data_IF_733942922017
#
_entry.id   IF_733942922017
#
_cell.length_a   1.000
_cell.length_b   1.000
_cell.length_c   1.000
_cell.angle_alpha   90.00
_cell.angle_beta   90.00
_cell.angle_gamma   90.00
#
_symmetry.space_group_name_H-M   'P 1'
#
loop_
_entity.id
_entity.type
_entity.pdbx_description
1 polymer ?
#
# COMPACT_ATOMS: atom_id res chain seq x y z
N UNK A 1 -36.45 -40.40 -1.89
CA UNK A 1 -34.98 -39.97 -2.30
C UNK A 1 -34.76 -39.00 -3.29
N UNK A 2 -36.07 -38.81 -3.88
CA UNK A 2 -35.63 -37.71 -5.03
C UNK A 2 -35.50 -35.82 -4.83
N UNK A 3 -35.89 -35.58 -3.36
CA UNK A 3 -36.56 -34.07 -3.46
C UNK A 3 -34.86 -33.50 -2.90
N UNK A 4 -33.94 -34.17 -2.00
CA UNK A 4 -33.18 -33.62 -1.18
C UNK A 4 -32.13 -33.72 -2.58
N UNK A 5 -31.93 -34.51 -3.51
CA UNK A 5 -31.15 -34.24 -4.25
C UNK A 5 -31.23 -33.27 -5.50
N UNK A 6 -32.45 -32.58 -5.70
CA UNK A 6 -32.93 -31.46 -6.68
C UNK A 6 -32.28 -30.31 -6.08
N UNK A 7 -32.60 -30.15 -4.12
CA UNK A 7 -32.49 -28.57 -3.84
C UNK A 7 -30.61 -28.40 -3.71
N UNK A 8 -30.01 -29.88 -3.51
CA UNK A 8 -28.81 -29.83 -3.45
C UNK A 8 -28.14 -29.29 -5.08
N UNK A 9 -28.38 -28.89 -6.32
CA UNK A 9 -28.12 -29.44 -7.51
C UNK A 9 -28.72 -27.82 -7.17
N UNK A 10 -30.28 -27.01 -7.10
CA UNK A 10 -30.21 -26.03 -7.31
C UNK A 10 -29.02 -24.82 -6.50
N UNK A 11 -28.83 -25.59 -5.51
CA UNK A 11 -27.87 -24.27 -4.19
C UNK A 11 -26.53 -24.22 -5.05
N UNK A 12 -26.24 -25.77 -5.94
CA UNK A 12 -24.46 -25.51 -6.04
C UNK A 12 -24.46 -24.74 -7.55
N UNK A 13 -26.10 -24.59 -8.14
CA UNK A 13 -25.96 -23.52 -9.33
C UNK A 13 -26.18 -22.45 -8.93
N UNK A 14 -27.04 -21.74 -7.61
CA UNK A 14 -27.18 -20.38 -7.37
C UNK A 14 -25.77 -20.21 -7.10
N UNK A 15 -24.88 -21.31 -6.22
CA UNK A 15 -23.96 -20.55 -5.75
C UNK A 15 -22.69 -20.24 -6.84
N UNK A 16 -22.43 -21.57 -7.69
CA UNK A 16 -21.82 -21.32 -9.50
C UNK A 16 -22.26 -20.12 -9.96
N UNK A 17 -23.31 -19.70 -9.96
CA UNK A 17 -24.16 -18.24 -10.79
C UNK A 17 -23.46 -16.81 -9.84
N UNK A 18 -23.41 -17.13 -8.52
CA UNK A 18 -23.38 -16.16 -7.80
C UNK A 18 -21.69 -16.17 -7.41
N UNK A 19 -20.71 -16.71 -8.08
CA UNK A 19 -19.51 -17.05 -7.96
C UNK A 19 -18.84 -16.53 -9.29
N UNK A 20 -19.68 -16.47 -10.48
CA UNK A 20 -19.39 -15.46 -12.13
C UNK A 20 -18.99 -14.38 -11.64
N UNK A 21 -20.00 -13.49 -11.18
CA UNK A 21 -19.67 -12.25 -11.30
C UNK A 21 -17.69 -12.20 -10.00
N UNK A 22 -17.70 -12.69 -9.56
CA UNK A 22 -16.13 -12.98 -8.70
C UNK A 22 -15.22 -13.00 -9.75
N UNK A 23 -15.15 -13.45 -10.62
CA UNK A 23 -14.31 -14.23 -11.38
C UNK A 23 -14.24 -13.20 -12.61
N UNK A 24 -15.45 -12.71 -13.33
CA UNK A 24 -15.37 -11.53 -13.94
C UNK A 24 -14.92 -10.09 -13.16
N UNK A 25 -15.11 -10.20 -12.05
CA UNK A 25 -14.49 -8.69 -11.42
C UNK A 25 -13.19 -8.91 -11.43
N UNK A 26 -12.30 -10.05 -11.04
CA UNK A 26 -11.04 -10.63 -11.22
C UNK A 26 -10.62 -9.61 -12.20
N UNK A 27 -10.86 -9.60 -13.22
CA UNK A 27 -10.55 -9.02 -14.97
C UNK A 27 -11.11 -7.88 -14.99
N UNK A 28 -10.89 -6.77 -13.91
CA UNK A 28 -11.26 -5.13 -14.00
C UNK A 28 -10.18 -4.70 -13.37
N UNK A 29 -9.46 -4.58 -14.47
CA UNK A 29 -7.82 -4.42 -14.94
C UNK A 29 -7.52 -3.56 -13.87
N UNK A 30 -5.96 -3.54 -13.68
CA UNK A 30 -4.87 -2.44 -12.68
C UNK A 30 -5.71 -1.33 -13.66
N UNK A 31 -5.31 -0.41 -12.72
CA UNK A 31 -5.72 1.16 -13.72
C UNK A 31 -4.25 1.16 -14.45
N UNK A 32 -4.24 2.00 -14.99
CA UNK A 32 -2.87 3.39 -15.76
C UNK A 32 -2.91 4.45 -15.57
N UNK A 33 -2.32 5.48 -14.48
CA UNK A 33 -2.31 6.49 -14.94
C UNK A 33 -0.82 6.90 -15.99
N UNK A 34 -1.04 8.53 -15.54
CA UNK A 34 0.10 9.23 -15.95
C UNK A 34 0.39 10.35 -15.06
N UNK A 35 1.63 10.51 -14.81
CA UNK A 35 1.76 11.20 -13.78
C UNK A 35 2.69 12.43 -15.11
N UNK A 36 2.09 14.09 -14.66
CA UNK A 36 2.01 14.87 -15.40
C UNK A 36 2.68 15.97 -14.68
N UNK A 37 4.08 16.71 -14.72
CA UNK A 37 4.66 17.90 -14.31
C UNK A 37 4.30 18.98 -14.87
N UNK A 38 4.32 20.15 -14.34
CA UNK A 38 4.38 21.61 -14.85
C UNK A 38 6.03 21.65 -15.12
N UNK A 39 7.24 21.40 -14.86
CA UNK A 39 8.20 21.95 -15.70
C UNK A 39 8.79 20.32 -15.33
N UNK A 40 10.18 20.10 -16.58
CA UNK A 40 10.43 19.36 -17.00
C UNK A 40 11.97 19.70 -16.66
N UNK A 41 11.99 20.32 -16.70
CA UNK A 41 13.51 21.55 -16.62
C UNK A 41 13.46 22.45 -15.28
N UNK A 42 14.34 22.44 -14.33
CA UNK A 42 14.55 23.35 -13.25
C UNK A 42 15.88 23.66 -13.35
N UNK A 43 16.26 25.41 -12.97
CA UNK A 43 17.55 25.68 -12.34
C UNK A 43 18.13 25.88 -11.01
N UNK A 44 18.88 25.45 -10.20
CA UNK A 44 18.96 25.60 -8.87
C UNK A 44 20.31 26.23 -8.92
N UNK A 45 20.57 26.68 -7.26
CA UNK A 45 21.44 26.76 -7.14
C UNK A 45 21.96 26.20 -5.88
N UNK A 46 23.06 25.71 -4.92
CA UNK A 46 23.65 24.71 -4.17
C UNK A 46 22.68 25.40 -2.76
N UNK A 47 22.15 24.50 -2.06
CA UNK A 47 21.33 24.98 -1.18
C UNK A 47 19.57 25.52 -1.77
N UNK A 48 19.73 25.51 -2.98
CA UNK A 48 18.31 26.35 -3.40
C UNK A 48 17.04 24.90 -3.42
N UNK A 49 15.87 26.02 -3.27
CA UNK A 49 14.59 24.57 -3.38
C UNK A 49 13.71 25.55 -4.62
N UNK A 50 13.39 24.69 -5.02
CA UNK A 50 11.86 25.20 -6.25
C UNK A 50 10.63 24.12 -5.84
N UNK A 51 9.32 24.78 -5.75
CA UNK A 51 8.44 23.97 -6.18
C UNK A 51 7.46 24.18 -7.46
N UNK A 52 7.21 23.03 -7.88
CA UNK A 52 6.49 23.00 -9.34
C UNK A 52 5.02 22.04 -8.66
N UNK A 53 3.96 22.09 -9.79
CA UNK A 53 2.85 21.58 -9.65
C UNK A 53 3.53 19.86 -10.38
N UNK A 54 2.53 19.27 -9.96
CA UNK A 54 2.17 17.71 -10.95
C UNK A 54 0.75 17.60 -10.54
N UNK A 55 0.48 16.44 -11.48
CA UNK A 55 -0.64 15.76 -12.06
C UNK A 55 -0.94 14.54 -12.08
N UNK A 56 -2.01 13.58 -11.37
CA UNK A 56 -1.39 12.41 -11.83
C UNK A 56 -3.53 11.88 -12.26
N UNK A 57 -3.15 11.52 -13.48
CA UNK A 57 -4.23 11.40 -14.46
C UNK A 57 -4.42 9.57 -14.32
N UNK A 58 -5.84 9.27 -14.47
CA UNK A 58 -6.57 7.69 -14.71
C UNK A 58 -6.01 7.75 -16.37
N UNK A 59 -5.25 6.92 -17.28
CA UNK A 59 -5.48 6.67 -18.28
C UNK A 59 -6.64 5.18 -18.41
N UNK A 60 -6.94 4.40 -17.86
CA UNK A 60 -7.46 3.47 -18.05
C UNK A 60 -7.57 2.54 -16.58
N UNK A 61 -8.80 1.80 -17.14
CA UNK A 61 -9.26 1.06 -15.77
C UNK A 61 -10.08 1.87 -14.61
N UNK A 62 -9.74 1.34 -13.08
CA UNK A 62 -10.07 2.07 -11.99
C UNK A 62 -9.13 2.65 -11.12
N UNK A 63 -9.82 3.20 -10.03
CA UNK A 63 -8.46 4.17 -9.34
C UNK A 63 -8.78 3.68 -7.69
N UNK A 64 -8.48 3.15 -7.08
CA UNK A 64 -8.12 3.56 -5.33
C UNK A 64 -6.61 3.28 -5.16
N UNK A 65 -6.12 3.98 -4.13
CA UNK A 65 -5.16 4.29 -3.35
C UNK A 65 -4.02 4.78 -4.31
N UNK A 66 -4.08 5.25 -5.20
CA UNK A 66 -2.53 5.67 -5.67
C UNK A 66 -1.71 6.54 -4.64
N UNK A 67 -0.45 5.88 -5.21
CA UNK A 67 0.79 6.62 -4.46
C UNK A 67 2.11 7.31 -5.15
N UNK A 68 2.20 8.98 -5.44
CA UNK A 68 3.50 9.07 -5.63
C UNK A 68 4.64 8.82 -5.60
N UNK A 69 5.05 8.45 -6.28
CA UNK A 69 6.74 7.37 -5.68
C UNK A 69 8.02 8.28 -6.37
N UNK A 70 8.78 8.76 -5.96
CA UNK A 70 10.03 9.70 -6.19
C UNK A 70 11.31 9.09 -6.39
N UNK A 71 11.87 8.87 -7.09
CA UNK A 71 12.98 8.34 -7.01
C UNK A 71 14.42 9.45 -7.72
N UNK A 72 15.57 9.80 -7.02
CA UNK A 72 16.57 10.86 -7.21
C UNK A 72 17.24 10.04 -7.90
N UNK A 73 18.19 10.79 -8.41
CA UNK A 73 19.27 10.25 -9.49
C UNK A 73 20.30 10.17 -8.43
N UNK A 74 20.81 11.01 -7.61
CA UNK A 74 22.09 11.60 -6.28
C UNK A 74 21.37 12.12 -5.25
N UNK A 75 21.94 11.30 -4.23
CA UNK A 75 21.55 12.16 -2.97
C UNK A 75 22.22 13.73 -2.58
N UNK A 76 22.20 14.82 -3.78
CA UNK A 76 22.49 15.89 -3.34
C UNK A 76 21.35 16.28 -3.49
N UNK A 77 20.22 15.72 -4.34
CA UNK A 77 19.10 15.84 -4.53
C UNK A 77 17.69 15.50 -4.06
N UNK A 78 16.97 16.04 -3.03
CA UNK A 78 16.15 15.37 -2.40
C UNK A 78 14.96 16.42 -3.21
N UNK A 79 13.55 15.34 -3.23
CA UNK A 79 12.45 15.62 -3.53
C UNK A 79 11.01 15.10 -2.68
N UNK A 80 10.14 15.84 -2.61
CA UNK A 80 8.47 15.58 -1.92
C UNK A 80 7.06 16.20 -2.58
N UNK A 81 6.52 14.88 -2.26
CA UNK A 81 4.77 15.69 -2.79
C UNK A 81 4.20 15.24 -2.08
N UNK A 82 3.43 16.54 -2.35
CA UNK A 82 1.89 16.99 -1.50
C UNK A 82 0.50 17.27 -2.10
N UNK A 83 -0.08 16.63 -2.30
CA UNK A 83 -0.22 14.95 -0.93
C UNK A 83 0.63 13.99 -2.50
N UNK A 84 1.05 13.29 -1.23
CA UNK A 84 1.62 12.24 -1.60
C UNK A 84 1.11 10.96 -2.41
N UNK A 85 -0.43 11.01 -2.13
CA UNK A 85 -1.56 9.54 -1.84
C UNK A 85 -2.90 10.37 -2.53
N UNK A 86 -3.52 9.83 -3.60
CA UNK A 86 -4.80 9.81 -3.74
C UNK A 86 -6.12 9.18 -5.45
N UNK A 87 -6.75 9.18 -5.30
CA UNK A 87 -7.43 8.62 -6.08
C UNK A 87 -7.54 9.75 -7.68
N UNK A 88 -6.55 8.95 -8.61
CA UNK A 88 -6.43 10.34 -9.82
C UNK A 88 -8.14 10.21 -10.36
N UNK A 89 -8.32 11.56 -10.58
CA UNK A 89 -7.17 12.64 -11.63
C UNK A 89 -7.01 13.42 -9.88
N UNK A 90 -5.64 13.66 -9.11
CA UNK A 90 -5.51 14.45 -8.16
C UNK A 90 -4.48 15.24 -8.60
N UNK A 91 -3.93 16.38 -8.01
CA UNK A 91 -2.77 17.17 -8.02
C UNK A 91 -1.86 17.67 -6.85
N UNK A 92 -1.14 18.27 -7.25
CA UNK A 92 -0.30 18.66 -6.00
C UNK A 92 0.86 19.48 -6.54
N UNK A 93 2.00 19.56 -5.26
CA UNK A 93 3.08 20.06 -5.04
C UNK A 93 4.19 19.35 -5.08
N UNK A 94 4.93 19.24 -6.17
CA UNK A 94 6.40 19.02 -5.91
C UNK A 94 7.66 19.68 -5.52
N UNK A 95 7.75 19.59 -4.24
CA UNK A 95 9.35 20.40 -3.74
C UNK A 95 10.39 19.42 -4.26
N UNK A 96 11.39 20.25 -4.90
CA UNK A 96 12.91 19.55 -5.31
C UNK A 96 13.71 20.84 -4.55
N UNK A 97 14.77 19.98 -4.16
CA UNK A 97 15.77 20.84 -3.10
C UNK A 97 17.19 20.17 -3.59
N UNK A 98 18.16 20.89 -2.96
CA UNK A 98 19.46 20.79 -3.25
C UNK A 98 20.01 21.35 -2.50
N UNK A 99 21.28 19.99 -2.01
CA UNK A 99 21.97 20.04 -0.85
C UNK A 99 23.04 21.40 -1.07
N UNK A 100 23.59 21.95 0.04
CA UNK A 100 24.29 23.52 0.25
C UNK A 100 26.10 22.68 -0.57
N UNK A 101 26.29 21.49 -0.64
CA UNK A 101 27.75 21.04 -1.41
C UNK A 101 27.35 20.59 -2.59
N UNK A 102 26.08 20.44 -2.87
CA UNK A 102 25.60 19.79 -4.86
C UNK A 102 26.98 20.38 -5.31
N UNK A 103 27.85 19.50 -6.19
CA UNK A 103 28.77 19.62 -7.23
C UNK A 103 27.47 20.64 -8.68
N UNK A 104 27.88 21.33 -9.25
CA UNK A 104 27.53 21.72 -10.60
C UNK A 104 27.06 20.42 -11.62
N UNK A 105 26.14 20.29 -12.51
CA UNK A 105 25.95 19.08 -12.72
C UNK A 105 24.21 19.01 -13.07
N UNK A 106 23.93 17.98 -13.29
CA UNK A 106 22.27 17.63 -14.13
C UNK A 106 22.41 16.52 -12.98
N UNK A 107 21.35 16.75 -12.71
CA UNK A 107 20.42 15.18 -11.70
C UNK A 107 19.08 15.29 -12.12
N UNK A 108 18.45 14.10 -11.95
CA UNK A 108 17.42 13.45 -12.49
C UNK A 108 16.85 13.16 -11.01
N UNK A 109 15.22 13.60 -11.48
CA UNK A 109 14.35 13.17 -10.55
C UNK A 109 12.94 12.22 -11.49
N UNK A 110 12.88 11.26 -10.69
CA UNK A 110 11.97 10.80 -11.66
C UNK A 110 10.36 10.15 -10.58
N UNK A 111 9.25 11.06 -11.13
CA UNK A 111 7.86 11.15 -10.59
C UNK A 111 7.34 9.19 -10.95
N UNK A 112 6.65 9.10 -10.55
CA UNK A 112 5.64 7.79 -10.91
C UNK A 112 4.41 7.44 -10.36
N UNK A 113 3.59 7.10 -10.73
CA UNK A 113 2.59 6.69 -9.96
C UNK A 113 2.52 5.06 -9.72
N UNK A 114 2.30 4.74 -8.19
CA UNK A 114 2.63 3.16 -8.31
C UNK A 114 0.80 3.18 -7.19
N UNK A 115 0.64 2.13 -6.97
CA UNK A 115 -0.41 1.09 -6.72
C UNK A 115 -1.19 0.51 -7.53
N UNK A 116 -2.43 0.26 -7.07
CA UNK A 116 -3.45 -0.48 -8.24
C UNK A 116 -3.42 0.21 -9.54
N UNK A 117 -2.80 1.59 -9.94
CA UNK A 117 -2.80 1.99 -11.18
C UNK A 117 -1.56 2.62 -10.78
N UNK A 118 -0.41 1.50 -12.05
CA UNK A 118 1.00 2.40 -11.84
C UNK A 118 1.00 3.08 -12.79
N UNK A 119 1.91 4.04 -12.80
CA UNK A 119 2.34 4.53 -14.32
C UNK A 119 3.29 3.66 -15.23
N UNK A 120 3.03 3.53 -16.43
CA UNK A 120 3.72 3.06 -17.58
C UNK A 120 5.37 3.11 -17.65
N UNK A 121 5.52 4.51 -17.33
CA UNK A 121 6.70 5.16 -17.53
C UNK A 121 6.53 6.64 -16.09
N UNK A 122 7.56 7.00 -16.09
CA UNK A 122 7.99 7.92 -14.86
C UNK A 122 8.07 9.08 -15.83
N UNK A 123 7.45 10.09 -14.79
CA UNK A 123 7.69 11.56 -15.55
C UNK A 123 9.37 12.26 -14.75
N UNK A 124 10.18 12.48 -15.42
CA UNK A 124 11.48 12.65 -15.17
C UNK A 124 11.42 14.25 -15.23
N UNK A 125 12.26 14.49 -14.59
CA UNK A 125 12.77 16.42 -14.02
C UNK A 125 14.54 16.33 -14.05
N UNK A 126 14.53 17.24 -14.84
CA UNK A 126 15.88 17.50 -14.65
C UNK A 126 16.41 19.19 -14.37
N UNK A 127 16.89 18.65 -12.98
CA UNK A 127 17.80 19.50 -12.48
C UNK A 127 19.12 20.18 -12.59
N UNK A 128 19.42 21.67 -12.99
CA UNK A 128 20.23 21.81 -13.32
C UNK A 128 21.09 22.66 -12.48
N UNK A 129 22.08 22.28 -11.80
CA UNK A 129 22.75 22.95 -10.59
C UNK A 129 23.79 23.44 -10.76
N UNK A 130 23.80 24.70 -10.75
CA UNK A 130 25.06 26.21 -11.68
C UNK A 130 25.73 26.36 -10.12
N UNK A 131 27.11 26.05 -10.58
CA UNK A 131 28.01 27.18 -9.50
C UNK A 131 27.47 28.03 -8.66
N UNK A 132 27.19 28.45 -7.52
CA UNK A 132 27.66 30.22 -7.46
C UNK A 132 28.94 30.83 -8.14
N UNK A 133 28.06 31.60 -8.69
CA UNK A 133 29.70 32.79 -9.23
C UNK A 133 30.06 33.30 -8.09
N UNK A 134 30.86 33.13 -7.15
CA UNK A 134 32.29 33.83 -6.66
C UNK A 134 32.91 34.95 -7.33
N UNK A 135 31.90 36.24 -7.86
CA UNK A 135 32.74 37.09 -8.38
C UNK A 135 33.44 36.99 -7.24
N UNK A 136 35.13 36.79 -8.24
CA UNK A 136 36.17 37.66 -7.12
C UNK A 136 36.68 38.74 -7.35
N UNK A 137 36.10 39.78 -5.85
CA UNK A 137 37.06 41.19 -5.90
C UNK A 137 38.64 40.63 -5.73
N UNK A 138 39.65 40.84 -7.17
CA UNK A 138 40.75 41.23 -6.98
C UNK A 138 40.98 42.02 -6.05
N UNK A 139 41.68 42.60 -4.85
CA UNK A 139 41.82 43.56 -4.21
C UNK A 139 43.63 44.01 -4.42
N UNK A 140 43.76 44.70 -5.14
CA UNK A 140 44.80 45.06 -5.61
C UNK A 140 45.20 46.12 -4.35
N UNK A 141 46.47 45.35 -3.85
CA UNK A 141 46.72 46.31 -2.29
C UNK A 141 47.95 47.10 -3.06
N UNK A 142 47.87 47.93 -3.13
CA UNK A 142 48.65 49.35 -3.65
C UNK A 142 49.28 49.75 -2.24
N UNK A 143 51.12 49.43 -2.82
CA UNK A 143 51.67 49.97 -1.24
C UNK A 143 52.26 51.42 -1.51
N UNK A 144 51.61 52.02 -0.78
CA UNK A 144 51.82 53.69 -0.93
C UNK A 144 53.25 54.23 -0.03
N UNK A 145 54.67 54.23 -0.46
CA UNK A 145 55.71 55.07 0.21
C UNK A 145 55.73 56.12 0.70
N UNK A 146 55.35 56.63 1.87
CA UNK A 146 55.43 58.11 2.06
C UNK A 146 56.51 58.43 2.06
N UNK A 147 56.57 59.93 1.56
CA UNK A 147 57.88 61.02 1.66
C UNK A 147 57.52 62.10 1.68
N UNK A 148 57.22 63.06 2.83
CA UNK A 148 56.97 64.34 3.07
C UNK A 148 58.00 65.31 1.93
N UNK A 149 56.90 66.27 2.10
CA UNK A 149 57.26 67.36 1.71
C UNK A 149 56.26 68.45 1.60
N UNK A 150 57.20 70.00 1.95
CA UNK A 150 56.52 71.06 1.98
C UNK A 150 55.27 71.98 0.79
N UNK A 151 54.32 72.31 1.37
CA UNK A 151 53.62 73.65 0.99
C UNK A 151 53.79 74.18 -0.32
N UNK A 152 53.21 74.29 -1.28
CA UNK A 152 52.57 76.20 -1.84
C UNK A 152 51.11 75.61 -2.65
N UNK A 153 50.44 76.56 -2.41
CA UNK A 153 49.29 76.96 -3.12
C UNK A 153 49.19 77.44 -4.78
N UNK A 154 47.87 77.03 -5.38
CA UNK A 154 47.45 77.89 -6.39
C UNK A 154 46.39 76.92 -7.45
N UNK A 155 45.25 78.16 -7.08
CA UNK A 155 44.15 77.60 -8.09
C UNK A 155 43.48 76.81 -9.34
N UNK A 156 42.56 76.41 -8.94
CA UNK A 156 41.18 76.09 -10.03
C UNK A 156 41.07 75.21 -11.50
N UNK A 157 40.34 74.72 -12.28
CA UNK A 157 38.96 74.03 -11.59
C UNK A 157 39.27 72.94 -12.88
N UNK A 158 37.97 71.67 -12.56
CA UNK A 158 37.33 71.33 -13.41
C UNK A 158 36.93 69.64 -13.25
N UNK A 159 35.84 69.28 -13.94
CA UNK A 159 34.84 68.38 -14.03
C UNK A 159 34.52 67.62 -12.49
N UNK A 160 32.92 67.52 -12.75
CA UNK A 160 32.35 66.97 -12.03
C UNK A 160 32.18 65.19 -12.75
N UNK A 161 32.48 64.32 -11.81
CA UNK A 161 32.08 62.71 -12.18
C UNK A 161 31.11 62.62 -10.98
N UNK A 162 29.84 62.34 -11.33
CA UNK A 162 28.88 61.15 -10.57
C UNK A 162 29.23 60.23 -10.36
N UNK A 163 29.63 60.03 -9.48
CA UNK A 163 29.69 58.88 -8.16
C UNK A 163 28.15 58.04 -8.01
N UNK A 164 27.47 57.30 -8.54
CA UNK A 164 26.32 56.73 -8.10
C UNK A 164 26.86 55.64 -7.28
N UNK A 165 26.15 55.59 -5.85
CA UNK A 165 26.40 54.75 -4.71
C UNK A 165 25.60 53.80 -4.93
N UNK A 166 25.44 52.67 -5.18
CA UNK A 166 23.95 52.20 -5.51
C UNK A 166 24.35 51.07 -4.30
N UNK A 167 23.42 51.53 -2.85
CA UNK A 167 23.70 50.21 -1.69
C UNK A 167 22.86 49.36 -1.81
N UNK A 168 23.62 48.16 -2.20
CA UNK A 168 22.77 46.78 -2.15
C UNK A 168 22.81 46.43 -0.59
N UNK A 169 21.59 46.69 -0.27
CA UNK A 169 21.27 46.04 1.35
C UNK A 169 20.55 44.68 0.76
N UNK A 170 21.84 44.00 1.72
CA UNK A 170 21.70 42.15 2.07
C UNK A 170 20.79 42.37 3.13
N UNK A 171 19.55 41.75 2.42
CA UNK A 171 18.40 41.33 3.52
C UNK A 171 18.68 39.64 3.91
N UNK A 172 19.21 39.68 5.10
CA UNK A 172 19.62 38.62 5.80
C UNK A 172 18.05 37.85 6.24
N UNK A 173 17.53 36.85 5.20
CA UNK A 173 16.27 36.54 5.61
C UNK A 173 16.59 35.34 5.98
N UNK A 174 16.56 35.27 7.57
CA UNK A 174 16.17 34.17 8.63
C UNK A 174 15.52 33.21 8.71
N UNK A 175 15.80 32.46 8.19
CA UNK A 175 14.51 31.16 7.89
C UNK A 175 14.40 30.58 9.20
N UNK A 176 13.74 31.22 10.10
CA UNK A 176 13.29 30.09 11.16
C UNK A 176 12.35 28.89 10.70
N UNK A 177 12.82 28.02 10.50
CA UNK A 177 12.19 26.84 9.94
C UNK A 177 11.21 26.54 11.38
N UNK A 178 10.28 27.19 11.65
CA UNK A 178 8.72 25.93 12.88
C UNK A 178 8.82 25.21 12.12
N UNK A 179 9.01 23.84 13.07
CA UNK A 179 9.25 22.10 12.30
C UNK A 179 7.88 22.20 13.22
N UNK A 180 6.44 22.68 12.35
CA UNK A 180 5.03 22.53 13.19
C UNK A 180 4.98 20.51 12.79
N UNK A 181 5.14 20.08 14.20
CA UNK A 181 5.06 18.55 14.13
C UNK A 181 2.96 18.87 13.42
N UNK A 182 2.86 17.72 12.46
CA UNK A 182 1.81 17.50 11.74
C UNK A 182 0.56 17.03 12.81
N UNK A 183 -0.19 18.11 13.44
CA UNK A 183 -1.10 18.05 14.15
C UNK A 183 -1.98 16.59 13.88
N UNK A 184 -1.67 15.47 14.91
CA UNK A 184 -2.41 14.20 14.91
C UNK A 184 -4.04 14.44 14.27
N UNK A 185 -4.04 14.08 12.69
CA UNK A 185 -5.97 14.00 12.42
C UNK A 185 -6.11 13.47 13.24
N UNK A 186 -7.28 13.46 14.19
CA UNK A 186 -8.08 12.44 14.77
C UNK A 186 -9.26 12.19 13.79
N UNK A 187 -8.42 10.97 13.00
CA UNK A 187 -9.52 10.08 12.06
C UNK A 187 -10.26 9.35 13.35
N UNK A 188 -11.50 9.93 13.36
CA UNK A 188 -12.62 9.68 14.52
C UNK A 188 -12.68 8.28 14.12
N UNK A 189 -11.94 7.35 14.81
CA UNK A 189 -12.22 6.04 15.33
C UNK A 189 -13.97 5.69 15.64
N UNK A 190 -14.90 5.64 14.44
CA UNK A 190 -15.97 5.30 14.47
C UNK A 190 -15.62 3.79 15.14
N UNK A 191 -16.89 3.96 16.19
CA UNK A 191 -16.29 2.50 16.98
C UNK A 191 -17.54 1.29 16.07
N UNK A 192 -17.99 1.81 15.19
CA UNK A 192 -18.93 0.65 13.99
C UNK A 192 -17.94 0.15 13.71
N UNK A 193 -16.55 -0.09 13.09
CA UNK A 193 -15.85 -1.53 12.89
C UNK A 193 -15.85 -2.54 14.11
N UNK A 194 -15.25 -1.51 15.67
CA UNK A 194 -15.18 -2.70 16.66
C UNK A 194 -16.55 -3.92 16.97
N UNK A 195 -17.72 -2.93 16.54
CA UNK A 195 -19.03 -3.57 16.96
C UNK A 195 -19.89 -4.36 15.78
N UNK A 196 -18.82 -4.20 14.55
CA UNK A 196 -19.58 -5.26 13.83
C UNK A 196 -17.95 -6.35 14.03
N UNK A 197 -16.94 -6.07 14.52
CA UNK A 197 -15.83 -7.30 14.69
C UNK A 197 -16.43 -8.07 15.72
N UNK A 198 -16.95 -7.76 17.22
CA UNK A 198 -17.88 -8.46 17.90
C UNK A 198 -19.00 -8.87 17.61
N UNK A 199 -19.44 -8.96 16.46
CA UNK A 199 -20.55 -9.40 15.85
C UNK A 199 -20.50 -10.77 14.63
N UNK A 200 -19.21 -10.27 14.24
CA UNK A 200 -18.36 -11.74 12.96
C UNK A 200 -18.33 -12.71 14.12
N UNK A 201 -17.25 -12.25 14.95
CA UNK A 201 -16.57 -13.24 15.96
C UNK A 201 -17.51 -14.29 16.94
N UNK A 202 -18.62 -13.48 17.08
CA UNK A 202 -19.53 -14.00 17.94
C UNK A 202 -20.22 -15.39 17.14
N UNK A 203 -20.81 -14.54 15.69
CA UNK A 203 -21.81 -15.05 14.60
C UNK A 203 -20.46 -16.69 14.22
N UNK A 204 -19.20 -16.39 14.06
CA UNK A 204 -18.59 -17.36 13.81
C UNK A 204 -18.33 -18.59 14.45
N UNK A 205 -18.42 -18.13 15.91
CA UNK A 205 -18.30 -18.76 16.77
C UNK A 205 -19.63 -19.42 17.63
N UNK A 206 -20.66 -18.95 17.09
CA UNK A 206 -21.78 -19.48 17.73
C UNK A 206 -22.11 -20.22 16.43
N UNK A 207 -21.44 -20.37 15.46
CA UNK A 207 -21.65 -21.24 14.40
C UNK A 207 -20.84 -22.42 14.79
N UNK A 208 -19.49 -22.11 14.76
CA UNK A 208 -18.40 -23.55 15.28
C UNK A 208 -19.22 -24.07 16.68
N UNK A 209 -19.55 -23.68 17.55
CA UNK A 209 -20.34 -24.45 18.71
C UNK A 209 -21.86 -24.81 18.41
N UNK A 210 -22.63 -24.13 17.89
CA UNK A 210 -23.95 -24.18 17.71
C UNK A 210 -24.37 -25.52 16.44
N UNK A 211 -23.13 -25.77 15.42
CA UNK A 211 -23.23 -26.65 14.67
C UNK A 211 -22.69 -28.40 15.39
N UNK A 212 -21.82 -27.70 16.13
CA UNK A 212 -21.37 -28.69 17.22
C UNK A 212 -22.52 -29.53 17.24
N UNK A 213 -23.89 -29.08 18.13
CA UNK A 213 -25.41 -29.51 18.25
C UNK A 213 -25.39 -30.28 16.82
N UNK A 214 -25.06 -29.72 15.61
CA UNK A 214 -25.95 -30.83 14.37
C UNK A 214 -25.28 -32.21 14.26
N UNK A 215 -24.08 -32.58 15.41
CA UNK A 215 -24.11 -34.33 15.71
C UNK A 215 -22.79 -33.99 14.09
N UNK A 216 -21.90 -34.92 14.17
CA UNK A 216 -20.18 -34.98 13.89
C UNK A 216 -20.43 -35.01 12.31
N UNK A 217 -21.53 -35.75 11.68
CA UNK A 217 -21.83 -36.22 10.40
C UNK A 217 -22.40 -34.70 9.68
N UNK A 218 -22.99 -33.56 10.21
CA UNK A 218 -23.83 -32.81 9.37
C UNK A 218 -22.82 -31.12 9.67
N UNK A 219 -21.82 -31.26 10.72
CA UNK A 219 -20.97 -29.79 11.45
C UNK A 219 -19.52 -29.76 10.22
N UNK A 220 -19.50 -30.87 9.48
CA UNK A 220 -17.91 -30.50 8.57
C UNK A 220 -18.51 -30.19 7.32
N UNK A 221 -19.59 -30.48 6.82
CA UNK A 221 -19.79 -29.88 5.07
C UNK A 221 -20.37 -28.81 5.67
N UNK A 222 -20.99 -28.40 6.58
CA UNK A 222 -21.71 -27.47 6.65
C UNK A 222 -21.13 -26.14 7.35
N UNK A 223 -20.13 -26.75 8.01
CA UNK A 223 -18.90 -25.38 8.21
C UNK A 223 -17.97 -25.32 6.95
N UNK A 224 -17.79 -26.62 6.15
CA UNK A 224 -16.70 -25.99 5.13
C UNK A 224 -17.79 -24.96 3.79
N UNK A 225 -19.55 -25.19 4.22
CA UNK A 225 -19.92 -24.60 3.13
C UNK A 225 -20.12 -22.93 3.65
N UNK A 226 -20.05 -23.03 5.11
CA UNK A 226 -20.58 -21.37 5.96
C UNK A 226 -18.38 -20.65 5.63
N UNK A 227 -17.51 -21.52 5.11
CA UNK A 227 -16.94 -20.66 4.77
C UNK A 227 -15.88 -19.88 3.57
N UNK A 228 -17.15 -20.48 2.74
CA UNK A 228 -17.61 -19.74 1.48
C UNK A 228 -17.98 -17.98 1.45
N UNK A 229 -18.18 -17.64 2.75
CA UNK A 229 -18.46 -15.98 2.92
C UNK A 229 -17.35 -15.82 3.06
N UNK A 230 -16.04 -15.75 3.92
CA UNK A 230 -14.95 -15.15 4.09
C UNK A 230 -14.37 -15.41 3.31
N UNK A 231 -14.22 -16.32 2.26
CA UNK A 231 -13.32 -16.43 1.06
C UNK A 231 -13.87 -15.98 -0.22
N UNK A 232 -15.15 -15.76 -0.74
CA UNK A 232 -15.43 -15.35 -1.42
C UNK A 232 -15.10 -13.18 -1.26
N UNK A 233 -15.42 -12.84 0.08
CA UNK A 233 -14.76 -11.85 0.31
C UNK A 233 -13.74 -11.07 0.25
N UNK A 234 -12.56 -11.90 0.58
CA UNK A 234 -11.22 -12.20 -0.10
C UNK A 234 -11.17 -12.31 -1.01
N UNK A 235 -11.80 -13.02 -1.96
CA UNK A 235 -11.49 -12.89 -3.63
C UNK A 235 -12.02 -12.36 -4.29
N UNK A 236 -12.85 -10.99 -3.74
CA UNK A 236 -13.88 -9.47 -4.61
C UNK A 236 -12.86 -8.46 -4.00
N UNK A 237 -12.59 -8.40 -2.48
CA UNK A 237 -12.44 -6.99 -1.96
C UNK A 237 -11.46 -7.18 -1.61
N UNK A 238 -10.15 -8.32 -1.71
CA UNK A 238 -8.96 -7.90 -0.91
C UNK A 238 -7.83 -7.35 -2.04
N UNK A 239 -7.03 -6.61 -2.57
CA UNK A 239 -7.15 -5.64 -3.61
C UNK A 239 -5.37 -6.01 -3.24
N UNK A 240 -4.71 -5.90 -2.26
CA UNK A 240 -3.32 -6.20 -2.11
C UNK A 240 -3.05 -7.75 -1.64
N UNK A 241 -4.18 -8.82 -1.43
CA UNK A 241 -3.54 -10.48 -2.18
C UNK A 241 -3.86 -10.42 -3.32
N UNK A 242 -4.92 -9.72 -4.53
CA UNK A 242 -4.15 -9.49 -5.95
C UNK A 242 -3.29 -9.04 -6.05
N UNK A 243 -2.84 -7.86 -5.70
CA UNK A 243 -1.61 -7.24 -6.41
C UNK A 243 -0.26 -7.64 -5.72
N UNK A 244 -0.35 -8.29 -4.74
CA UNK A 244 1.31 -8.58 -3.69
C UNK A 244 1.65 -9.51 -3.67
N UNK A 245 0.42 -10.73 -3.16
CA UNK A 245 0.24 -11.65 -2.84
C UNK A 245 -0.29 -12.74 -3.99
N UNK A 246 -0.10 -12.89 -5.27
CA UNK A 246 -0.73 -13.90 -6.61
C UNK A 246 -0.44 -14.77 -6.44
N UNK A 247 0.35 -15.69 -5.39
CA UNK A 247 0.39 -16.96 -5.18
C UNK A 247 -1.00 -17.36 -4.16
N UNK A 248 -1.05 -16.65 -3.08
CA UNK A 248 -1.47 -17.20 -1.91
C UNK A 248 -3.40 -16.53 -2.88
N UNK A 249 -3.65 -15.60 -3.36
CA UNK A 249 -4.98 -15.53 -4.53
C UNK A 249 -5.23 -16.34 -5.35
N UNK A 250 -4.44 -17.20 -5.42
CA UNK A 250 -4.52 -18.59 -6.78
C UNK A 250 -4.98 -19.77 -5.42
N UNK A 251 -4.37 -19.90 -4.61
CA UNK A 251 -4.59 -20.74 -3.58
C UNK A 251 -5.71 -20.57 -2.66
N UNK A 252 -6.08 -19.58 -2.43
CA UNK A 252 -7.73 -19.36 -1.84
C UNK A 252 -8.25 -19.57 -2.63
N UNK A 253 -8.55 -19.21 -3.80
CA UNK A 253 -9.57 -19.57 -4.87
C UNK A 253 -9.53 -21.28 -5.43
N UNK A 254 -8.41 -22.13 -4.98
CA UNK A 254 -8.53 -23.51 -5.17
C UNK A 254 -9.12 -24.14 -4.27
N UNK A 255 -8.81 -23.29 -2.44
CA UNK A 255 -9.53 -23.88 -1.77
C UNK A 255 -10.64 -23.51 -1.28
N UNK A 256 -11.05 -22.39 -2.30
CA UNK A 256 -12.71 -22.42 -2.73
C UNK A 256 -13.51 -23.19 -3.05
N UNK A 257 -12.80 -23.46 -4.33
CA UNK A 257 -13.23 -24.79 -5.16
C UNK A 257 -13.05 -25.56 -4.46
N UNK A 258 -12.24 -26.16 -3.77
CA UNK A 258 -12.32 -27.42 -3.07
C UNK A 258 -13.09 -27.46 -1.78
N UNK A 259 -13.30 -26.37 -1.31
CA UNK A 259 -15.04 -26.55 -0.19
C UNK A 259 -16.09 -26.44 -0.25
N UNK A 260 -16.51 -25.41 -1.86
CA UNK A 260 -17.82 -26.10 -2.26
C UNK A 260 -17.83 -27.80 -2.56
N UNK A 261 -16.59 -28.36 -3.39
CA UNK A 261 -16.92 -29.76 -3.56
C UNK A 261 -16.80 -30.37 -2.80
N UNK A 262 -16.08 -30.79 -1.38
CA UNK A 262 -16.39 -31.24 -1.09
C UNK A 262 -17.53 -31.14 0.29
N UNK A 263 -17.87 -29.67 0.78
CA UNK A 263 -18.57 -29.36 1.32
C UNK A 263 -20.18 -29.92 0.94
N UNK A 264 -20.16 -29.86 -0.20
CA UNK A 264 -21.46 -30.32 -1.44
C UNK A 264 -21.59 -32.26 -1.26
N UNK A 265 -20.81 -32.58 -1.52
CA UNK A 265 -20.23 -34.26 -1.27
C UNK A 265 -20.39 -34.96 -0.53
N UNK A 266 -19.70 -34.10 0.75
CA UNK A 266 -20.25 -34.68 2.17
C UNK A 266 -21.50 -34.56 2.11
N UNK A 267 -22.59 -33.68 1.90
CA UNK A 267 -24.10 -33.75 2.14
C UNK A 267 -24.67 -34.25 1.49
N UNK A 268 -23.93 -34.64 0.31
CA UNK A 268 -25.06 -35.80 -0.59
C UNK A 268 -24.34 -37.05 -0.12
N UNK A 269 -23.42 -37.11 0.20
CA UNK A 269 -22.76 -38.80 0.38
C UNK A 269 -21.81 -38.70 1.12
N UNK A 270 -21.84 -39.06 2.95
CA UNK A 270 -21.01 -39.09 3.91
C UNK A 270 -19.49 -39.79 3.72
N UNK A 271 -19.06 -39.88 2.49
CA UNK A 271 -17.83 -40.52 2.39
C UNK A 271 -16.83 -40.89 3.15
N UNK A 272 -16.12 -41.84 4.11
CA UNK A 272 -15.05 -41.33 5.18
C UNK A 272 -14.16 -41.18 4.64
N UNK A 273 -13.53 -41.29 3.00
CA UNK A 273 -11.89 -40.23 2.68
C UNK A 273 -12.61 -38.82 1.86
N UNK A 274 -14.08 -38.52 2.12
CA UNK A 274 -14.00 -37.22 1.87
C UNK A 274 -13.88 -36.50 3.13
N UNK A 275 -14.17 -37.11 4.22
CA UNK A 275 -14.18 -36.29 5.68
C UNK A 275 -12.44 -36.44 6.21
N UNK A 276 -11.92 -37.82 5.50
CA UNK A 276 -10.29 -36.93 5.48
C UNK A 276 -9.45 -36.15 5.18
N UNK A 277 -10.30 -35.78 3.25
CA UNK A 277 -9.60 -34.59 2.86
C UNK A 277 -9.67 -33.75 3.01
N UNK A 278 -11.35 -33.60 3.42
CA UNK A 278 -11.45 -32.01 4.29
C UNK A 278 -10.76 -31.81 5.53
N UNK A 279 -10.28 -32.91 6.60
CA UNK A 279 -10.15 -32.59 7.38
C UNK A 279 -8.61 -32.64 7.39
N UNK A 280 -7.66 -33.05 6.60
CA UNK A 280 -6.23 -32.33 6.14
C UNK A 280 -6.59 -30.82 5.29
N UNK A 281 -6.91 -30.86 4.17
CA UNK A 281 -6.95 -29.77 3.48
C UNK A 281 -7.19 -28.32 4.25
N UNK A 282 -8.55 -28.14 4.64
CA UNK A 282 -8.88 -27.42 5.84
C UNK A 282 -8.00 -27.30 7.17
N UNK A 283 -7.36 -28.06 7.80
CA UNK A 283 -6.00 -28.04 8.86
C UNK A 283 -5.01 -27.41 8.02
N UNK A 284 -4.58 -28.18 6.99
CA UNK A 284 -3.52 -27.39 6.16
C UNK A 284 -3.27 -26.01 5.85
N UNK A 285 -4.53 -25.61 5.50
CA UNK A 285 -4.98 -24.05 4.88
C UNK A 285 -4.86 -23.75 6.07
N UNK A 286 -5.59 -23.69 7.43
CA UNK A 286 -5.20 -23.18 8.59
C UNK A 286 -3.71 -22.84 8.90
N UNK A 287 -2.81 -24.04 9.05
CA UNK A 287 -1.38 -23.68 9.29
C UNK A 287 -0.82 -22.96 8.31
N UNK A 288 -1.29 -22.64 6.95
CA UNK A 288 -0.06 -22.30 6.18
C UNK A 288 -0.75 -20.39 6.71
N UNK A 289 -1.62 -20.44 6.23
CA UNK A 289 -2.43 -18.67 7.24
C UNK A 289 -1.82 -18.32 8.17
N UNK A 290 -1.46 -19.20 9.25
CA UNK A 290 -0.32 -18.87 10.27
C UNK A 290 1.15 -18.67 10.22
N UNK A 291 1.35 -19.68 9.36
CA UNK A 291 2.82 -19.40 9.06
C UNK A 291 3.43 -18.75 8.14
N UNK A 292 2.02 -17.86 7.64
CA UNK A 292 2.76 -16.93 6.37
C UNK A 292 2.19 -15.17 7.10
N UNK A 293 1.87 -15.76 8.15
CA UNK A 293 1.31 -14.60 8.97
C UNK A 293 3.04 -14.26 9.87
N UNK A 294 3.21 -15.44 10.85
CA UNK A 294 4.39 -15.74 11.40
C UNK A 294 5.93 -15.37 10.95
N UNK A 295 6.34 -15.94 9.57
CA UNK A 295 7.23 -15.95 9.05
C UNK A 295 6.72 -14.21 8.19
N UNK A 296 6.05 -13.60 8.11
CA UNK A 296 6.20 -12.26 7.35
C UNK A 296 6.07 -12.33 5.68
N UNK A 297 5.08 -13.18 5.67
CA UNK A 297 4.38 -13.43 4.19
C UNK A 297 5.50 -14.16 3.31
N UNK A 298 6.16 -14.98 4.07
CA UNK A 298 6.99 -15.69 2.63
C UNK A 298 6.57 -16.16 1.25
N UNK A 299 5.18 -17.14 2.04
CA UNK A 299 4.33 -17.55 1.22
C UNK A 299 3.36 -16.98 -0.09
N UNK A 300 3.33 -15.76 0.49
CA UNK A 300 2.65 -14.54 -0.27
C UNK A 300 3.48 -13.98 -1.16
N UNK A 301 4.94 -14.39 -1.24
CA UNK A 301 6.04 -13.69 -1.89
C UNK A 301 6.09 -12.34 -1.76
N UNK A 302 5.63 -11.78 -0.02
CA UNK A 302 5.91 -10.15 0.11
C UNK A 302 7.08 -10.41 1.17
N UNK A 303 8.02 -10.19 0.58
CA UNK A 303 9.29 -10.25 1.20
C UNK A 303 9.64 -8.94 1.62
N UNK A 304 9.01 -8.67 3.25
CA UNK A 304 9.38 -7.33 3.36
C UNK A 304 10.75 -7.80 5.03
N UNK A 305 11.60 -7.98 4.63
CA UNK A 305 12.51 -8.39 5.96
C UNK A 305 12.57 -7.58 7.11
N UNK A 306 12.00 -7.87 8.15
CA UNK A 306 12.25 -6.75 9.88
C UNK A 306 10.65 -6.55 10.28
N UNK A 307 9.72 -6.29 8.91
CA UNK A 307 8.29 -5.66 9.45
C UNK A 307 7.21 -7.07 9.67
N UNK A 308 6.59 -6.91 10.98
CA UNK A 308 5.45 -7.39 11.73
C UNK A 308 4.42 -7.48 10.16
N UNK A 309 4.84 -7.51 9.12
CA UNK A 309 3.74 -6.99 8.10
C UNK A 309 2.83 -7.91 7.49
N UNK A 310 2.92 -9.54 8.34
CA UNK A 310 2.22 -10.66 8.12
C UNK A 310 1.31 -10.69 9.11
N UNK A 311 1.74 -10.31 10.52
CA UNK A 311 0.61 -10.24 11.26
C UNK A 311 -0.36 -9.16 11.52
N UNK A 312 0.45 -7.89 10.95
CA UNK A 312 -0.21 -6.66 10.39
C UNK A 312 -1.29 -6.86 9.44
N UNK A 313 -0.79 -7.35 8.44
CA UNK A 313 -1.99 -7.94 7.43
C UNK A 313 -2.83 -8.90 7.73
N UNK A 314 -2.36 -9.85 8.64
CA UNK A 314 -3.63 -10.62 9.03
C UNK A 314 -4.44 -10.44 10.31
N UNK A 315 -4.21 -9.91 11.16
CA UNK A 315 -4.75 -9.06 12.01
C UNK A 315 -4.50 -7.76 12.53
N UNK A 316 -3.89 -6.65 11.57
CA UNK A 316 -3.41 -5.23 11.71
C UNK A 316 -4.70 -4.52 11.86
N UNK A 317 -5.96 -5.30 11.38
CA UNK A 317 -7.87 -4.51 11.90
C UNK A 317 -8.00 -2.90 10.87
N UNK A 318 -7.12 -2.72 9.78
CA UNK A 318 -7.12 -1.65 9.96
C UNK A 318 -5.96 -0.89 9.36
N UNK A 319 -5.07 -0.85 10.33
CA UNK A 319 -4.11 -0.02 11.49
C UNK A 319 -3.00 0.23 10.50
N UNK A 320 -2.94 -0.67 9.47
CA UNK A 320 -1.85 -0.46 8.56
C UNK A 320 -1.85 -0.31 6.96
N UNK A 321 -1.54 -0.11 6.23
CA UNK A 321 -1.87 0.54 4.49
C UNK A 321 -2.64 -0.59 3.84
N UNK A 322 -1.97 -1.73 4.26
CA UNK A 322 -2.57 -3.35 3.42
C UNK A 322 -3.44 -4.12 3.75
N UNK A 323 -3.98 -3.23 4.67
CA UNK A 323 -5.27 -4.32 6.25
C UNK A 323 -6.50 -3.84 5.94
N UNK A 324 -7.27 -3.93 5.65
CA UNK A 324 -8.66 -3.18 5.97
C UNK A 324 -8.97 -3.98 6.90
N UNK A 325 -10.06 -3.56 7.81
CA UNK A 325 -10.62 -4.70 8.76
C UNK A 325 -11.17 -5.45 8.34
N UNK A 326 -12.23 -5.21 6.96
CA UNK A 326 -12.78 -6.23 6.35
C UNK A 326 -11.98 -7.39 6.09
N UNK A 327 -10.72 -7.19 5.76
CA UNK A 327 -9.69 -7.83 5.14
C UNK A 327 -9.49 -9.13 6.25
N UNK A 328 -8.76 -8.14 7.22
CA UNK A 328 -8.85 -8.88 8.79
C UNK A 328 -9.33 -10.19 9.08
N UNK A 329 -10.91 -9.37 9.72
CA UNK A 329 -12.44 -9.84 9.76
C UNK A 329 -12.33 -11.42 9.19
N UNK A 330 -12.40 -11.19 7.57
CA UNK A 330 -12.43 -11.89 6.56
C UNK A 330 -11.60 -13.74 6.97
N UNK A 331 -10.23 -12.87 7.08
CA UNK A 331 -9.28 -13.66 7.24
C UNK A 331 -9.51 -14.81 8.92
N UNK A 332 -9.51 -14.06 9.42
CA UNK A 332 -9.87 -14.24 11.04
C UNK A 332 -11.53 -15.42 11.00
N UNK A 333 -12.16 -14.82 10.27
CA UNK A 333 -13.20 -16.01 10.13
C UNK A 333 -13.04 -17.12 9.25
N UNK A 334 -12.05 -17.07 7.99
CA UNK A 334 -11.95 -18.00 7.77
C UNK A 334 -10.83 -19.00 8.43
N UNK A 335 -10.07 -18.42 9.29
CA UNK A 335 -8.81 -19.55 9.89
C UNK A 335 -9.89 -20.06 10.72
N UNK A 336 -10.92 -19.66 11.28
CA UNK A 336 -11.50 -20.42 12.28
C UNK A 336 -12.70 -21.38 11.66
N UNK A 337 -13.31 -20.70 10.91
CA UNK A 337 -14.37 -21.86 10.00
C UNK A 337 -13.42 -22.77 9.58
N UNK A 338 -12.14 -23.00 8.71
CA UNK A 338 -11.25 -23.92 8.45
C UNK A 338 -10.89 -24.86 9.69
N UNK A 339 -10.63 -24.54 10.75
CA UNK A 339 -10.00 -25.38 11.75
C UNK A 339 -11.11 -26.00 12.40
N UNK A 340 -12.40 -25.12 12.55
CA UNK A 340 -13.73 -25.96 12.75
C UNK A 340 -14.02 -27.21 11.62
N UNK A 341 -13.77 -27.02 10.53
CA UNK A 341 -14.26 -27.81 9.60
C UNK A 341 -13.52 -29.34 9.54
N UNK A 342 -12.46 -28.94 10.26
CA UNK A 342 -11.21 -29.94 10.14
C UNK A 342 -11.51 -30.50 11.64
N UNK A 343 -11.60 -30.00 12.38
CA UNK A 343 -12.06 -30.63 13.96
C UNK A 343 -13.58 -31.57 13.62
N UNK A 344 -13.89 -30.86 12.87
CA UNK A 344 -15.47 -31.81 12.94
C UNK A 344 -15.55 -32.76 11.83
N UNK A 345 -14.50 -33.20 10.92
CA UNK A 345 -14.26 -34.17 10.32
C UNK A 345 -13.14 -34.97 10.51
N UNK A 346 -12.86 -34.94 11.67
CA UNK A 346 -12.07 -35.33 12.01
C UNK A 346 -12.72 -36.33 13.39
N UNK A 347 -14.10 -35.73 14.20
CA UNK A 347 -15.32 -36.67 14.57
C UNK A 347 -16.01 -37.15 14.05
N UNK A 348 -16.07 -36.75 13.03
CA UNK A 348 -17.24 -37.67 11.82
C UNK A 348 -16.61 -38.63 11.85
N UNK A 349 -15.00 -39.09 11.33
CA UNK A 349 -14.23 -40.34 10.89
C UNK A 349 -14.43 -41.10 12.45
N UNK A 350 -14.02 -40.55 13.33
CA UNK A 350 -14.08 -40.91 14.90
C UNK A 350 -15.61 -41.62 15.40
N UNK A 351 -16.45 -41.09 15.21
CA UNK A 351 -17.98 -41.51 15.27
C UNK A 351 -18.31 -42.52 14.14
N UNK A 352 -17.34 -42.60 13.08
CA UNK A 352 -17.87 -43.84 11.84
C UNK A 352 -16.90 -45.13 12.19
N UNK A 353 -16.04 -45.11 13.51
CA UNK A 353 -15.27 -46.13 13.68
C UNK A 353 -15.60 -46.99 14.69
N UNK A 354 -17.09 -47.45 14.94
CA UNK A 354 -17.85 -48.00 16.18
C UNK A 354 -17.84 -49.51 15.04
N UNK A 355 -16.77 -50.16 15.27
CA UNK A 355 -16.93 -51.85 14.88
C UNK A 355 -18.51 -52.27 15.35
N UNK A 356 -19.16 -53.10 14.73
CA UNK A 356 -19.91 -53.79 15.37
C UNK A 356 -21.19 -53.54 15.18
N UNK A 357 -22.11 -52.37 13.89
CA UNK A 357 -23.59 -52.84 13.36
C UNK A 357 -23.14 -53.54 12.28
#
# INVERSE_FOLDING_TARGET
>A
MGKVRLLGIFVLAALLIALLPSVAMAQYGYGASEVVVSANNVTLYPGGSTTISFTVKLVSGNTWGTNVKIVTSSSYVSATASPSSGDPTFSGKLTITVASNAPSGVYEVNVSATGDDPSSSPATIYVYVKSNSTTATTTTTTSTTTTSATSTTTTTPSSAATTTVTTTKTVTTTSTYTTTAPSPSSSSSSLAPLGAFVVVVILSLAAVFGLGLLGPRKSAPALSLLSLIPEGYLLAFDPALRATAPLHYYLLAAYTAFSVAAGVTLLLRPLRAAYALTAAIAGLMTLAMILDAALGLPLSSVYSPGSMAGIDYLFGMGLTPFSSLGVTLSFASLMLLSAGASGASIRALRAGLKPGM
#
